data_IF_882956714131
#
_entry.id   IF_882956714131
#
_cell.length_a   1.000
_cell.length_b   1.000
_cell.length_c   1.000
_cell.angle_alpha   90.00
_cell.angle_beta   90.00
_cell.angle_gamma   90.00
#
_symmetry.space_group_name_H-M   'P 1'
#
loop_
_entity.id
_entity.type
_entity.pdbx_description
1 polymer ?
#
# COMPACT_ATOMS: atom_id res chain seq x y z
N UNK A 1 6.50 -0.36 18.74
CA UNK A 1 6.36 0.79 17.55
C UNK A 1 4.43 -0.04 17.13
N UNK A 2 3.92 0.48 16.18
CA UNK A 2 3.00 0.12 15.89
C UNK A 2 2.90 0.07 14.26
N UNK A 3 2.37 -1.28 13.74
CA UNK A 3 2.63 -0.98 12.26
C UNK A 3 0.51 -0.60 11.97
N UNK A 4 1.26 0.40 10.46
CA UNK A 4 0.24 0.86 9.58
C UNK A 4 0.34 0.39 8.61
N UNK A 5 -1.11 0.09 7.45
CA UNK A 5 -1.04 -0.28 6.40
C UNK A 5 -1.63 1.15 5.98
N UNK A 6 -0.66 1.44 4.72
CA UNK A 6 -1.07 2.55 3.65
C UNK A 6 -1.22 2.21 2.41
N UNK A 7 -2.22 2.27 1.35
CA UNK A 7 -2.73 1.81 0.47
C UNK A 7 -3.49 3.01 -0.08
N UNK A 8 -3.62 2.51 -1.52
CA UNK A 8 -4.13 3.35 -2.57
C UNK A 8 -5.11 2.82 -3.12
N UNK A 9 -6.23 2.88 -4.12
CA UNK A 9 -6.94 2.20 -5.27
C UNK A 9 -6.59 2.00 -6.26
N UNK A 10 -7.38 0.95 -6.77
CA UNK A 10 -7.08 0.41 -7.72
C UNK A 10 -7.20 1.35 -9.26
N UNK A 11 -6.58 1.69 -10.10
CA UNK A 11 -6.64 2.46 -11.05
C UNK A 11 -6.47 4.35 -10.20
N UNK A 12 -5.98 4.91 -9.09
CA UNK A 12 -6.27 5.84 -8.55
C UNK A 12 -4.97 6.86 -8.91
N UNK A 13 -3.62 5.88 -9.35
CA UNK A 13 -2.54 6.68 -10.17
C UNK A 13 -2.51 6.43 -11.75
N UNK A 14 -3.53 8.28 -11.74
CA UNK A 14 -3.67 8.35 -13.28
C UNK A 14 -2.64 9.53 -13.82
N UNK A 15 -1.66 9.59 -14.27
CA UNK A 15 -0.65 10.62 -15.02
C UNK A 15 -0.32 9.61 -16.41
N UNK A 16 0.20 10.99 -17.44
CA UNK A 16 0.95 10.43 -18.65
C UNK A 16 1.63 8.80 -18.48
N UNK A 17 1.73 8.37 -19.81
CA UNK A 17 2.46 7.28 -19.52
C UNK A 17 3.95 7.23 -19.64
N UNK A 18 4.44 8.49 -20.38
CA UNK A 18 5.96 8.65 -20.69
C UNK A 18 6.34 9.44 -19.06
N UNK A 19 5.37 9.90 -18.00
CA UNK A 19 5.84 9.89 -16.55
C UNK A 19 6.04 8.85 -15.32
N UNK A 20 5.51 7.95 -16.13
CA UNK A 20 5.75 6.55 -15.19
C UNK A 20 7.46 6.39 -14.63
N UNK A 21 8.56 6.78 -15.83
CA UNK A 21 9.50 6.50 -15.04
C UNK A 21 9.95 7.33 -13.80
N UNK A 22 9.26 8.58 -14.05
CA UNK A 22 9.70 9.20 -12.94
C UNK A 22 8.72 9.38 -12.04
N UNK A 23 7.28 9.16 -11.40
CA UNK A 23 6.67 8.67 -10.56
C UNK A 23 7.01 7.61 -10.01
N UNK A 24 7.85 6.47 -10.73
CA UNK A 24 8.42 5.27 -9.89
C UNK A 24 9.91 5.59 -8.99
N UNK A 25 10.68 6.19 -9.77
CA UNK A 25 11.71 7.45 -9.16
C UNK A 25 11.53 7.96 -7.82
N UNK A 26 10.22 8.42 -7.95
CA UNK A 26 10.00 9.57 -7.04
C UNK A 26 8.96 8.76 -5.51
N UNK A 27 8.45 7.43 -5.68
CA UNK A 27 8.42 6.53 -5.05
C UNK A 27 9.27 5.61 -4.30
N UNK A 28 10.33 5.33 -5.21
CA UNK A 28 11.69 4.77 -4.45
C UNK A 28 12.44 5.90 -3.57
N UNK A 29 12.29 7.24 -4.29
CA UNK A 29 13.04 7.38 -3.20
C UNK A 29 12.52 7.85 -1.80
N UNK A 30 11.06 7.66 -1.39
CA UNK A 30 10.39 8.27 -0.29
C UNK A 30 10.57 6.56 0.41
N UNK A 31 10.76 5.76 -0.49
CA UNK A 31 11.18 3.92 0.13
C UNK A 31 12.25 4.06 0.48
N UNK A 32 13.58 4.67 0.08
CA UNK A 32 15.00 4.59 0.61
C UNK A 32 14.56 5.51 1.92
N UNK A 33 14.05 6.61 1.76
CA UNK A 33 14.18 7.42 3.24
C UNK A 33 13.29 6.60 4.58
N UNK A 34 12.36 6.11 3.79
CA UNK A 34 11.64 4.78 5.00
C UNK A 34 12.59 4.11 5.42
N UNK A 35 13.26 3.39 4.77
CA UNK A 35 14.24 1.99 4.91
C UNK A 35 15.61 2.74 5.90
N UNK A 36 15.62 3.94 5.39
CA UNK A 36 17.04 4.49 6.07
C UNK A 36 16.56 4.85 7.51
N UNK A 37 15.49 5.77 7.75
CA UNK A 37 14.55 5.88 9.05
C UNK A 37 14.49 4.27 9.86
N UNK A 38 14.74 3.43 9.89
CA UNK A 38 14.21 2.03 10.48
C UNK A 38 12.33 2.05 10.39
N UNK A 39 11.99 2.45 9.55
CA UNK A 39 10.64 2.21 9.86
C UNK A 39 9.74 1.13 8.37
N UNK A 40 10.42 0.78 7.61
CA UNK A 40 10.10 0.56 6.14
C UNK A 40 10.02 -1.15 6.99
N UNK A 41 8.85 -1.72 6.21
CA UNK A 41 8.54 -3.70 6.19
C UNK A 41 8.05 -4.22 5.07
N UNK A 42 7.58 -3.50 4.15
CA UNK A 42 6.64 -4.00 2.94
C UNK A 42 6.07 -3.27 2.15
N UNK A 43 5.83 -3.24 0.77
CA UNK A 43 5.45 -2.44 0.15
C UNK A 43 5.64 -3.59 -1.43
N UNK A 44 4.43 -2.86 -2.08
CA UNK A 44 4.31 -3.97 -3.31
C UNK A 44 2.91 -3.31 -4.37
N UNK A 45 3.09 -2.90 -4.94
CA UNK A 45 1.72 -2.65 -6.52
C UNK A 45 1.56 -3.86 -6.55
N UNK A 46 -0.41 -4.22 -6.65
CA UNK A 46 -1.07 -5.47 -6.65
C UNK A 46 -1.10 -5.61 -8.56
N UNK A 47 -1.19 -6.59 -8.84
CA UNK A 47 -2.00 -6.74 -10.05
C UNK A 47 -3.56 -6.23 -10.50
N UNK A 48 -3.99 -5.94 -11.40
CA UNK A 48 -4.89 -5.03 -11.86
C UNK A 48 -6.55 -6.18 -10.81
N UNK A 49 -7.01 -5.51 -10.52
CA UNK A 49 -8.24 -5.93 -9.86
C UNK A 49 -9.40 -7.10 -10.89
N UNK A 50 -9.05 -6.76 -12.05
CA UNK A 50 -9.72 -8.46 -12.85
C UNK A 50 -8.67 -9.36 -12.81
N UNK A 51 -7.65 -9.59 -12.67
CA UNK A 51 -6.77 -10.80 -11.74
C UNK A 51 -6.93 -11.08 -10.74
N UNK A 52 -8.12 -10.99 -10.08
CA UNK A 52 -8.44 -11.63 -8.34
C UNK A 52 -9.01 -12.42 -9.07
N UNK A 53 -8.80 -13.54 -7.56
CA UNK A 53 -9.61 -14.84 -7.38
C UNK A 53 -10.28 -14.24 -6.13
N UNK A 54 -11.13 -14.39 -5.69
CA UNK A 54 -12.15 -15.09 -4.67
C UNK A 54 -12.29 -16.15 -4.25
N UNK A 55 -12.26 -16.79 -2.80
CA UNK A 55 -12.11 -18.09 -2.29
C UNK A 55 -12.87 -17.65 -1.21
N UNK A 56 -14.23 -18.86 -1.48
CA UNK A 56 -15.43 -18.69 -0.81
C UNK A 56 -14.97 -19.67 1.09
N UNK A 57 -15.96 -19.79 1.53
CA UNK A 57 -15.69 -20.33 2.85
C UNK A 57 -15.86 -21.97 2.47
N UNK A 58 -16.49 -22.46 1.61
CA UNK A 58 -16.11 -23.92 0.98
C UNK A 58 -15.04 -23.90 0.19
N UNK A 59 -14.26 -23.37 -0.25
CA UNK A 59 -13.24 -23.29 -0.80
C UNK A 59 -13.68 -23.40 -2.38
N UNK A 60 -14.35 -23.04 -2.78
CA UNK A 60 -15.15 -22.25 -4.05
C UNK A 60 -14.36 -21.20 -4.44
N UNK A 61 -14.06 -20.72 -5.74
CA UNK A 61 -13.08 -19.84 -6.29
C UNK A 61 -13.59 -19.19 -7.48
N UNK A 62 -13.61 -18.28 -7.35
CA UNK A 62 -14.41 -17.08 -8.30
C UNK A 62 -13.34 -16.02 -8.95
N UNK A 63 -13.23 -16.33 -10.47
CA UNK A 63 -12.47 -15.51 -10.68
C UNK A 63 -12.58 -13.99 -11.27
N UNK A 64 -11.84 -12.77 -11.42
CA UNK A 64 -12.93 -11.73 -11.97
C UNK A 64 -13.03 -10.84 -11.07
N UNK A 65 -13.60 -9.30 -11.59
CA UNK A 65 -13.68 -7.96 -10.55
C UNK A 65 -14.08 -8.21 -9.40
N UNK A 66 -15.02 -9.47 -8.78
CA UNK A 66 -15.72 -9.72 -7.79
C UNK A 66 -15.79 -9.49 -6.21
N UNK A 67 -14.11 -8.74 -6.36
CA UNK A 67 -13.60 -8.10 -5.27
C UNK A 67 -14.11 -6.78 -5.00
N UNK A 68 -14.24 -6.40 -3.43
CA UNK A 68 -15.00 -5.69 -2.77
C UNK A 68 -13.43 -4.82 -2.21
N UNK A 69 -12.20 -5.46 -2.40
CA UNK A 69 -10.73 -4.97 -2.18
C UNK A 69 -10.40 -4.10 -3.38
N UNK A 70 -10.57 -2.46 -3.39
CA UNK A 70 -9.75 -2.54 -4.96
C UNK A 70 -8.58 -1.58 -4.81
N UNK A 71 -7.64 -2.19 -3.62
CA UNK A 71 -6.74 -1.87 -3.38
C UNK A 71 -5.71 -1.89 -4.81
N UNK A 72 -4.71 -1.12 -5.17
CA UNK A 72 -3.91 -1.20 -6.11
C UNK A 72 -2.42 -1.31 -5.83
N UNK A 73 -2.10 -0.95 -4.36
CA UNK A 73 -0.92 -1.42 -3.94
C UNK A 73 -0.60 -0.91 -2.53
N UNK A 74 -0.14 -1.09 -2.02
CA UNK A 74 0.62 -0.89 -0.42
C UNK A 74 1.55 -0.26 0.23
N UNK A 75 1.87 -0.06 1.61
CA UNK A 75 3.14 -0.05 1.78
C UNK A 75 2.75 -0.19 3.55
N UNK A 76 3.53 -1.39 4.31
CA UNK A 76 3.38 -1.38 5.52
C UNK A 76 4.59 -0.88 6.50
N UNK A 77 4.47 0.37 7.61
CA UNK A 77 5.67 0.67 8.69
C UNK A 77 5.28 0.45 9.67
N UNK A 78 6.16 0.38 10.56
CA UNK A 78 5.93 0.00 11.77
C UNK A 78 6.88 1.46 12.60
N UNK A 79 5.77 2.05 12.99
CA UNK A 79 6.16 3.75 13.14
C UNK A 79 5.98 4.32 14.99
N UNK A 80 6.18 4.75 15.55
CA UNK A 80 6.18 4.65 17.17
C UNK A 80 4.59 5.95 17.39
N UNK A 81 3.92 6.29 16.21
CA UNK A 81 2.61 7.31 16.16
C UNK A 81 1.83 7.37 14.98
N UNK A 82 1.10 7.11 15.13
CA UNK A 82 -0.27 7.54 13.87
C UNK A 82 -0.03 8.83 13.23
N UNK A 83 0.40 9.85 13.50
CA UNK A 83 0.90 10.90 13.22
C UNK A 83 2.41 10.72 12.39
N UNK A 84 3.38 10.39 12.93
CA UNK A 84 4.30 9.80 11.86
C UNK A 84 4.05 9.01 10.77
N UNK A 85 3.24 8.10 10.57
CA UNK A 85 2.32 7.41 10.03
C UNK A 85 1.84 8.56 8.87
N UNK A 86 0.88 9.03 9.28
CA UNK A 86 0.26 10.19 8.18
C UNK A 86 1.47 11.29 7.71
N UNK A 87 2.71 11.04 7.97
CA UNK A 87 3.46 12.02 7.50
C UNK A 87 3.81 11.21 6.39
N UNK A 88 4.21 9.48 6.68
CA UNK A 88 4.77 9.18 5.53
C UNK A 88 3.78 9.03 4.44
N UNK A 89 2.74 8.78 4.76
CA UNK A 89 1.41 8.56 4.04
C UNK A 89 1.26 9.63 2.94
N UNK A 90 1.62 11.13 3.51
CA UNK A 90 1.89 11.85 2.97
C UNK A 90 2.78 12.72 1.64
N UNK A 91 3.88 11.79 1.83
CA UNK A 91 5.07 11.70 0.98
C UNK A 91 5.42 10.68 0.19
N UNK A 92 4.36 9.37 0.34
CA UNK A 92 4.34 8.21 -0.58
C UNK A 92 2.58 9.49 -1.52
N UNK A 93 1.59 9.91 -1.04
CA UNK A 93 0.58 10.58 -1.87
C UNK A 93 1.43 11.70 -2.80
N UNK A 94 2.32 12.24 -2.45
CA UNK A 94 2.75 13.08 -3.01
C UNK A 94 3.56 12.45 -4.23
N UNK A 95 4.45 11.63 -4.12
CA UNK A 95 5.47 10.72 -4.69
C UNK A 95 4.49 9.70 -5.97
N UNK A 96 3.40 9.10 -5.31
CA UNK A 96 2.63 8.30 -6.27
C UNK A 96 1.28 9.07 -6.86
N UNK A 97 1.19 10.63 -6.32
CA UNK A 97 0.11 11.39 -7.44
C UNK A 97 -1.09 11.02 -7.13
N UNK A 98 -1.43 10.52 -5.67
CA UNK A 98 -3.00 9.61 -5.95
C UNK A 98 -3.13 9.71 -4.14
N UNK A 99 -4.21 9.47 -3.49
CA UNK A 99 -4.30 9.85 -1.81
C UNK A 99 -4.32 8.28 -1.63
N UNK A 100 -3.99 7.79 -0.32
CA UNK A 100 -3.40 7.21 0.36
C UNK A 100 -4.48 7.01 1.58
N UNK A 101 -4.76 5.54 2.16
CA UNK A 101 -5.41 5.43 3.29
C UNK A 101 -4.58 5.40 3.89
N UNK A 102 -4.57 5.08 5.87
CA UNK A 102 -4.25 4.97 6.70
C UNK A 102 -4.82 4.04 7.07
N UNK A 103 -4.39 3.23 7.75
CA UNK A 103 -5.23 2.11 8.82
C UNK A 103 -4.09 1.21 9.69
N UNK A 104 -4.48 1.75 11.18
CA UNK A 104 -3.81 0.94 12.21
C UNK A 104 -3.81 -0.51 11.85
N UNK A 105 -2.85 -1.53 12.27
CA UNK A 105 -3.07 -3.15 12.32
C UNK A 105 -2.58 -3.70 13.79
N UNK A 106 -3.90 -3.81 13.83
CA UNK A 106 -4.02 -4.45 15.01
C UNK A 106 -2.83 -5.36 15.97
N UNK A 107 -2.84 -5.00 16.75
CA UNK A 107 -1.41 -6.14 18.00
C UNK A 107 -2.17 -7.22 17.94
N UNK A 108 -1.34 -8.58 17.23
CA UNK A 108 -1.38 -9.90 17.65
C UNK A 108 -0.01 -10.54 17.81
N UNK A 109 0.58 -10.75 18.79
CA UNK A 109 1.51 -11.50 18.64
C UNK A 109 1.65 -12.89 18.24
N UNK A 110 0.19 -13.61 17.71
CA UNK A 110 0.41 -14.79 17.65
C UNK A 110 0.61 -15.13 15.80
N UNK A 111 0.46 -13.60 15.16
CA UNK A 111 0.63 -13.70 13.90
C UNK A 111 1.88 -12.92 14.01
N UNK A 112 2.31 -12.24 14.50
CA UNK A 112 3.98 -11.57 14.65
C UNK A 112 4.10 -10.06 14.80
N UNK A 113 2.99 -9.71 15.02
CA UNK A 113 2.36 -8.03 15.16
C UNK A 113 2.73 -7.43 16.96
#
# INVERSE_FOLDING_TARGET
>A
MTRYLISFDDGAMTFPEEELPAVAEAAHAVTREAQDAGVWVFAGGLHPVDEVSVVATDGTVTDGPESKAYMGGLTILDVPSREEALEWAARFAVACRCAQEVREVMSDPAVGN
#
